data_IF_304724768976
#
_entry.id   IF_304724768976
#
_cell.length_a   1.000
_cell.length_b   1.000
_cell.length_c   1.000
_cell.angle_alpha   90.00
_cell.angle_beta   90.00
_cell.angle_gamma   90.00
#
_symmetry.space_group_name_H-M   'P 1'
#
loop_
_entity.id
_entity.type
_entity.pdbx_description
1 polymer ?
#
# COMPACT_ATOMS: atom_id res chain seq x y z
N UNK A 1 -0.21 18.12 -13.68
CA UNK A 1 -1.86 18.54 -14.25
C UNK A 1 -2.50 17.50 -15.32
N UNK A 2 -4.15 17.44 -15.47
CA UNK A 2 -4.34 16.16 -16.23
C UNK A 2 -5.33 16.99 -16.67
N UNK A 3 -5.77 16.32 -18.04
CA UNK A 3 -6.29 17.38 -18.74
C UNK A 3 -6.16 16.90 -20.63
N UNK A 4 -7.45 17.01 -21.27
CA UNK A 4 -7.00 16.51 -22.79
C UNK A 4 -6.00 17.58 -23.22
N UNK A 5 -5.78 16.84 -24.13
CA UNK A 5 -4.31 17.64 -24.97
C UNK A 5 -4.33 19.30 -25.91
N UNK A 6 -5.94 19.84 -25.96
CA UNK A 6 -6.09 21.16 -26.16
C UNK A 6 -6.00 22.03 -25.02
N UNK A 7 -6.17 21.30 -23.63
CA UNK A 7 -5.86 22.72 -22.31
C UNK A 7 -4.73 22.29 -21.54
N UNK A 8 -4.15 21.46 -21.96
CA UNK A 8 -2.38 20.96 -21.24
C UNK A 8 -1.91 21.92 -22.55
N UNK A 9 -1.88 22.33 -23.98
CA UNK A 9 -1.21 22.89 -24.16
C UNK A 9 -1.71 24.67 -24.05
N UNK A 10 -2.60 24.69 -24.01
CA UNK A 10 -3.54 25.84 -23.03
C UNK A 10 -2.70 26.40 -22.18
N UNK A 11 -2.76 25.66 -21.13
CA UNK A 11 -2.16 25.15 -19.94
C UNK A 11 -0.64 25.61 -19.56
N UNK A 12 -0.41 25.20 -20.10
CA UNK A 12 1.97 25.38 -20.40
C UNK A 12 1.70 26.77 -20.08
N UNK A 13 1.55 28.02 -20.45
CA UNK A 13 1.93 29.24 -20.42
C UNK A 13 1.72 29.50 -19.39
N UNK A 14 0.38 29.36 -18.76
CA UNK A 14 0.26 29.83 -17.17
C UNK A 14 0.99 28.64 -16.05
N UNK A 15 1.22 27.72 -16.63
CA UNK A 15 2.34 26.97 -15.48
C UNK A 15 3.39 27.31 -15.61
N UNK A 16 4.32 27.76 -16.60
CA UNK A 16 5.51 28.95 -17.15
C UNK A 16 5.55 29.78 -16.14
N UNK A 17 4.54 30.67 -16.58
CA UNK A 17 4.09 31.60 -15.95
C UNK A 17 4.10 32.08 -14.06
N UNK A 18 3.63 30.54 -13.82
CA UNK A 18 3.40 30.38 -12.05
C UNK A 18 4.80 30.43 -11.91
N UNK A 19 5.45 28.85 -12.61
CA UNK A 19 6.87 28.73 -11.90
C UNK A 19 7.88 29.50 -12.04
N UNK A 20 7.37 30.60 -12.60
CA UNK A 20 8.72 32.33 -12.84
C UNK A 20 8.30 32.89 -11.83
N UNK A 21 7.54 32.83 -11.05
CA UNK A 21 6.96 33.61 -9.87
C UNK A 21 7.68 32.67 -8.51
N UNK A 22 7.87 31.50 -8.29
CA UNK A 22 8.56 30.83 -7.37
C UNK A 22 10.56 31.32 -7.07
N UNK A 23 10.52 30.91 -6.03
CA UNK A 23 11.93 31.02 -5.78
C UNK A 23 12.66 30.14 -6.66
N UNK A 24 14.11 30.10 -7.10
CA UNK A 24 14.39 29.49 -7.66
C UNK A 24 15.61 28.34 -6.66
N UNK A 25 15.51 28.83 -5.31
CA UNK A 25 16.42 28.13 -4.38
C UNK A 25 15.36 28.20 -3.44
N UNK A 26 15.11 26.96 -2.46
CA UNK A 26 14.72 27.00 -1.01
C UNK A 26 15.69 27.70 -0.68
N UNK A 27 14.97 28.71 0.30
CA UNK A 27 15.35 29.33 1.75
C UNK A 27 16.24 28.46 2.62
N UNK A 28 15.86 27.59 2.83
CA UNK A 28 16.29 25.87 3.75
C UNK A 28 17.11 25.62 3.38
N UNK A 29 17.90 24.56 4.15
CA UNK A 29 18.85 23.89 3.67
C UNK A 29 18.27 22.38 3.93
N UNK A 30 18.88 21.39 3.12
CA UNK A 30 18.04 19.92 3.32
C UNK A 30 18.63 18.86 4.49
N UNK A 31 17.51 19.70 5.67
CA UNK A 31 17.82 18.83 6.78
C UNK A 31 17.70 17.41 6.71
N UNK A 32 18.89 16.50 7.28
CA UNK A 32 18.31 14.92 7.14
C UNK A 32 17.79 14.83 8.29
N UNK A 33 16.53 14.58 8.74
CA UNK A 33 15.52 14.40 9.86
C UNK A 33 15.94 12.77 9.86
N UNK A 34 16.64 12.11 10.80
CA UNK A 34 16.77 11.18 11.63
C UNK A 34 15.77 11.12 13.15
N UNK A 35 14.55 10.81 13.00
CA UNK A 35 13.44 10.73 13.97
C UNK A 35 13.09 9.02 13.97
N UNK A 36 13.41 8.82 14.86
CA UNK A 36 12.87 7.00 15.36
C UNK A 36 12.22 7.73 17.04
N UNK A 37 10.92 7.07 16.70
CA UNK A 37 10.23 6.85 18.34
C UNK A 37 11.05 5.18 18.89
N UNK A 38 11.19 4.70 19.72
CA UNK A 38 11.06 3.82 20.97
C UNK A 38 10.76 2.77 20.22
N UNK A 39 11.11 1.38 19.71
CA UNK A 39 10.09 0.63 19.79
C UNK A 39 10.11 -0.22 20.91
N UNK A 40 8.33 -0.05 21.07
CA UNK A 40 8.22 -0.34 22.51
C UNK A 40 6.51 -0.81 22.47
N UNK A 41 6.00 -1.55 23.19
CA UNK A 41 4.89 -1.74 23.09
C UNK A 41 3.69 -0.83 24.00
N UNK A 42 2.83 -0.23 23.34
CA UNK A 42 2.31 1.29 23.73
C UNK A 42 0.73 0.87 23.51
N UNK A 43 0.23 1.30 24.73
CA UNK A 43 -1.13 1.47 25.00
C UNK A 43 -1.86 3.10 25.75
N UNK A 44 -2.71 3.94 24.31
CA UNK A 44 -2.92 5.05 24.46
C UNK A 44 -4.25 4.74 24.94
N UNK A 45 -4.14 5.48 26.28
CA UNK A 45 -5.64 5.58 26.86
C UNK A 45 -6.77 6.68 26.48
N UNK A 46 -7.59 6.08 25.78
CA UNK A 46 -8.81 7.10 25.50
C UNK A 46 -10.59 6.52 25.74
N UNK A 47 -11.62 7.70 25.85
CA UNK A 47 -12.70 7.22 26.85
C UNK A 47 -13.32 6.54 25.49
N UNK A 48 -13.32 5.33 25.05
CA UNK A 48 -14.09 4.53 23.90
C UNK A 48 -14.73 3.57 24.70
N UNK A 49 -15.58 2.67 24.31
CA UNK A 49 -16.19 1.24 24.28
C UNK A 49 -15.65 0.31 23.36
N UNK A 50 -14.55 0.61 22.09
CA UNK A 50 -14.12 -0.15 21.55
C UNK A 50 -12.75 0.21 21.38
N UNK A 51 -11.95 -0.72 21.28
CA UNK A 51 -10.36 -0.67 21.15
C UNK A 51 -9.98 -0.69 19.57
N UNK A 52 -8.76 -0.22 19.42
CA UNK A 52 -7.85 -0.37 18.29
C UNK A 52 -6.40 -1.28 18.46
N UNK A 53 -6.14 -2.25 17.94
CA UNK A 53 -5.08 -3.00 18.01
C UNK A 53 -4.05 -2.96 16.73
N UNK A 54 -3.34 -2.97 16.79
CA UNK A 54 -2.24 -2.59 16.20
C UNK A 54 -0.67 -3.33 16.35
N UNK A 55 -0.46 -4.31 15.74
CA UNK A 55 1.00 -5.22 15.77
C UNK A 55 1.83 -4.82 14.40
N UNK A 56 2.94 -4.53 14.32
CA UNK A 56 3.78 -4.44 12.61
C UNK A 56 4.79 -4.77 13.36
N UNK A 57 5.48 -5.45 11.90
CA UNK A 57 7.04 -5.51 11.97
C UNK A 57 7.41 -5.18 10.30
N UNK A 58 8.57 -5.02 9.93
CA UNK A 58 9.48 -4.44 8.60
C UNK A 58 10.17 -6.00 7.97
N UNK A 59 9.29 -6.53 6.88
CA UNK A 59 9.67 -7.77 6.66
C UNK A 59 11.15 -7.94 5.72
N UNK A 60 11.42 -6.78 5.46
CA UNK A 60 12.92 -6.55 4.64
C UNK A 60 13.95 -6.30 5.97
N UNK A 61 14.02 -6.41 7.03
CA UNK A 61 14.42 -6.14 8.41
C UNK A 61 14.88 -7.49 8.70
N UNK A 62 14.40 -8.69 7.62
CA UNK A 62 13.81 -10.05 7.82
C UNK A 62 14.97 -11.11 6.40
N UNK A 63 15.36 -10.13 5.88
CA UNK A 63 15.88 -10.36 4.41
C UNK A 63 14.78 -10.39 3.43
N UNK A 64 13.45 -10.28 3.83
CA UNK A 64 12.46 -10.57 2.63
C UNK A 64 12.81 -9.97 1.43
N UNK A 65 12.75 -10.17 -0.10
CA UNK A 65 12.53 -9.57 -0.90
C UNK A 65 11.02 -9.09 -1.66
N UNK A 66 11.16 -8.36 -1.76
CA UNK A 66 9.51 -8.15 -2.22
C UNK A 66 9.08 -8.79 -3.16
N UNK A 67 7.89 -9.83 -3.26
CA UNK A 67 7.33 -10.33 -4.55
C UNK A 67 5.76 -10.02 -4.14
N UNK A 68 5.45 -10.06 -5.67
CA UNK A 68 3.67 -9.90 -6.08
C UNK A 68 2.82 -10.53 -5.20
N UNK A 69 3.34 -12.19 -5.00
CA UNK A 69 2.44 -12.77 -4.16
C UNK A 69 2.18 -12.35 -2.58
N UNK A 70 2.58 -11.11 -2.16
CA UNK A 70 2.96 -10.65 -1.18
C UNK A 70 1.17 -9.92 -0.58
N UNK A 71 1.06 -9.21 -1.79
CA UNK A 71 -0.56 -8.26 -2.09
C UNK A 71 -1.54 -9.52 -1.77
N UNK A 72 -1.34 -10.34 -2.80
CA UNK A 72 -2.29 -12.11 -3.05
C UNK A 72 -2.12 -12.55 -1.20
N UNK A 73 -1.06 -12.99 -0.87
CA UNK A 73 -0.89 -13.22 0.57
C UNK A 73 -1.56 -12.29 1.76
N UNK A 74 -1.23 -10.77 1.77
CA UNK A 74 -1.74 -9.58 2.34
C UNK A 74 -3.11 -9.74 2.36
N UNK A 75 -3.68 -9.74 1.18
CA UNK A 75 -5.40 -9.59 1.10
C UNK A 75 -6.24 -11.05 1.47
N UNK A 76 -5.79 -12.00 1.17
CA UNK A 76 -6.38 -13.14 1.09
C UNK A 76 -6.19 -13.46 3.02
N UNK A 77 -5.50 -13.09 3.83
CA UNK A 77 -4.91 -13.20 5.04
C UNK A 77 -5.99 -12.14 5.87
N UNK A 78 -6.46 -11.07 5.29
CA UNK A 78 -7.73 -10.18 5.18
C UNK A 78 -8.96 -10.20 5.67
N UNK A 79 -9.30 -11.01 4.15
CA UNK A 79 -10.41 -11.53 4.22
C UNK A 79 -10.66 -13.17 4.46
N UNK A 80 -10.27 -14.13 5.18
CA UNK A 80 -10.27 -15.00 5.59
C UNK A 80 -9.54 -15.01 7.20
N UNK A 81 -8.25 -15.07 7.64
CA UNK A 81 -8.31 -15.59 8.67
C UNK A 81 -8.98 -14.62 9.86
N UNK A 82 -8.45 -12.91 9.43
CA UNK A 82 -8.90 -12.23 10.31
C UNK A 82 -10.42 -11.52 10.50
N UNK A 83 -11.18 -11.62 9.16
CA UNK A 83 -12.15 -12.08 8.88
C UNK A 83 -13.05 -12.55 9.99
N UNK A 84 -12.54 -14.02 10.02
CA UNK A 84 -13.44 -15.55 10.88
C UNK A 84 -12.34 -15.28 12.06
N UNK A 85 -11.43 -14.59 12.41
CA UNK A 85 -10.68 -14.72 14.24
C UNK A 85 -11.42 -13.40 14.83
N UNK A 86 -10.94 -12.30 13.56
CA UNK A 86 -11.07 -10.77 14.88
C UNK A 86 -12.62 -10.13 14.47
N UNK A 87 -13.48 -10.77 13.26
CA UNK A 87 -14.87 -10.01 13.03
C UNK A 87 -15.94 -10.99 13.36
N UNK A 88 -15.71 -12.10 13.05
CA UNK A 88 -17.10 -13.51 13.31
C UNK A 88 -16.83 -13.70 14.59
N UNK A 89 -15.51 -14.29 15.45
CA UNK A 89 -15.60 -15.18 16.46
C UNK A 89 -15.38 -13.69 17.37
N UNK A 90 -14.47 -12.77 17.20
CA UNK A 90 -13.78 -11.98 18.29
C UNK A 90 -15.41 -10.76 18.01
N UNK A 91 -16.05 -10.76 17.96
CA UNK A 91 -17.15 -9.25 18.12
C UNK A 91 -16.89 -8.02 17.68
N UNK A 92 -15.77 -7.72 17.30
CA UNK A 92 -14.71 -6.68 16.40
C UNK A 92 -15.78 -6.23 15.06
N UNK A 93 -15.84 -4.96 14.81
CA UNK A 93 -15.94 -4.87 13.07
C UNK A 93 -15.28 -4.93 12.38
N UNK A 94 -14.18 -5.40 12.73
CA UNK A 94 -12.72 -5.61 11.50
C UNK A 94 -11.78 -5.47 12.03
N UNK A 95 -10.89 -6.72 11.23
CA UNK A 95 -9.93 -6.98 11.03
C UNK A 95 -8.72 -7.26 9.81
N UNK A 96 -8.04 -6.20 9.68
CA UNK A 96 -7.16 -6.22 8.12
C UNK A 96 -5.55 -6.21 8.60
N UNK A 97 -5.15 -7.14 7.39
CA UNK A 97 -4.08 -6.41 7.15
C UNK A 97 -3.49 -5.51 5.80
N UNK A 98 -2.25 -4.83 6.14
CA UNK A 98 -1.84 -4.06 5.24
C UNK A 98 -0.43 -4.12 5.21
N UNK A 99 0.69 -4.16 4.19
CA UNK A 99 1.46 -4.30 4.00
C UNK A 99 2.22 -3.34 2.41
N UNK A 100 2.87 -2.40 3.30
CA UNK A 100 3.53 -1.45 3.04
C UNK A 100 4.80 -1.65 1.98
N UNK A 101 5.00 -1.82 0.97
CA UNK A 101 5.88 -2.39 0.12
C UNK A 101 6.96 -1.57 -0.30
N UNK A 102 7.09 0.17 0.08
CA UNK A 102 7.81 1.12 0.12
C UNK A 102 8.47 0.77 1.66
N UNK A 103 8.01 0.57 2.21
CA UNK A 103 8.94 0.64 3.84
C UNK A 103 8.87 -0.78 4.00
N UNK A 104 8.15 -1.50 3.65
CA UNK A 104 8.43 -3.24 4.14
C UNK A 104 8.02 -3.73 5.47
N UNK A 105 6.78 -2.40 6.05
CA UNK A 105 6.09 -2.89 6.98
C UNK A 105 4.59 -3.38 6.88
N UNK A 106 4.53 -4.37 7.78
CA UNK A 106 2.69 -5.13 7.33
C UNK A 106 2.74 -5.49 8.96
N UNK A 107 1.16 -5.09 9.34
CA UNK A 107 0.65 -5.16 10.01
C UNK A 107 0.40 -6.77 10.38
N UNK A 108 1.06 -7.23 11.58
CA UNK A 108 1.22 -8.66 11.28
C UNK A 108 0.38 -9.56 12.70
N UNK A 109 -0.73 -9.96 13.02
CA UNK A 109 -1.45 -10.72 14.10
C UNK A 109 -1.44 -12.00 13.58
N UNK A 110 -0.94 -12.93 12.95
CA UNK A 110 -1.27 -13.75 12.28
C UNK A 110 -0.21 -14.66 11.39
N UNK A 111 1.22 -14.59 12.56
CA UNK A 111 2.13 -15.45 11.93
C UNK A 111 2.08 -16.73 12.19
N UNK A 112 1.43 -17.41 12.41
CA UNK A 112 0.89 -19.20 13.16
C UNK A 112 0.30 -19.37 11.64
N UNK A 113 -1.31 -18.69 11.13
CA UNK A 113 -2.24 -19.23 9.98
C UNK A 113 -1.21 -19.84 8.81
N UNK A 114 -0.10 -18.60 8.59
CA UNK A 114 0.30 -18.98 6.74
C UNK A 114 0.88 -20.21 6.99
N UNK A 115 1.24 -20.67 8.24
CA UNK A 115 2.46 -21.93 7.86
C UNK A 115 1.25 -23.40 8.05
N UNK A 116 0.38 -22.76 8.59
CA UNK A 116 -0.83 -24.64 8.48
C UNK A 116 -2.07 -24.63 7.29
N UNK A 117 -1.50 -23.02 6.65
CA UNK A 117 -2.89 -22.96 4.89
C UNK A 117 -2.12 -24.31 4.04
N UNK A 118 -3.69 -24.95 4.25
CA UNK A 118 -4.46 -25.61 2.75
C UNK A 118 -4.81 -24.54 2.13
N UNK A 119 -4.88 -24.32 0.76
CA UNK A 119 -5.48 -23.90 -0.17
C UNK A 119 -5.55 -24.68 -1.36
N UNK A 120 -6.90 -24.62 -2.20
CA UNK A 120 -6.93 -25.34 -3.53
C UNK A 120 -6.61 -24.33 -4.58
N UNK A 121 -6.64 -24.83 -5.82
CA UNK A 121 -6.23 -23.77 -6.83
C UNK A 121 -7.61 -23.10 -6.97
N UNK A 122 -8.39 -23.19 -6.64
CA UNK A 122 -10.25 -21.93 -6.77
C UNK A 122 -9.85 -20.76 -5.93
N UNK A 123 -9.77 -21.75 -5.40
CA UNK A 123 -9.09 -20.03 -3.44
C UNK A 123 -8.05 -19.54 -3.76
N UNK A 124 -6.95 -20.33 -4.52
CA UNK A 124 -5.91 -19.13 -5.18
C UNK A 124 -5.83 -18.39 -5.96
N UNK A 125 -6.65 -19.28 -6.96
CA UNK A 125 -7.12 -18.20 -8.10
C UNK A 125 -8.24 -17.15 -8.18
N UNK A 126 -9.30 -17.31 -6.89
CA UNK A 126 -10.00 -16.30 -6.28
C UNK A 126 -9.25 -15.16 -5.79
N UNK A 127 -7.82 -14.94 -5.06
CA UNK A 127 -7.54 -14.38 -3.67
C UNK A 127 -6.42 -14.25 -5.12
N UNK A 128 -6.10 -14.41 -6.28
CA UNK A 128 -5.26 -13.60 -7.46
C UNK A 128 -6.04 -12.37 -8.06
N UNK A 129 -7.53 -12.96 -8.74
CA UNK A 129 -8.58 -12.40 -9.06
C UNK A 129 -8.95 -11.15 -8.15
N UNK A 130 -9.17 -11.14 -6.79
CA UNK A 130 -9.27 -10.26 -6.30
C UNK A 130 -8.12 -9.65 -6.19
N UNK A 131 -6.90 -9.45 -6.14
CA UNK A 131 -6.02 -8.66 -5.99
C UNK A 131 -5.83 -7.89 -6.99
N UNK A 132 -5.86 -8.77 -8.36
CA UNK A 132 -5.86 -7.94 -9.31
C UNK A 132 -7.05 -7.03 -9.73
N UNK A 133 -8.17 -7.22 -8.99
CA UNK A 133 -9.01 -6.13 -9.09
C UNK A 133 -8.98 -4.91 -8.10
N UNK A 134 -7.93 -5.01 -6.88
CA UNK A 134 -7.33 -4.03 -6.39
C UNK A 134 -6.39 -2.94 -7.09
N UNK A 135 -5.96 -4.03 -8.04
CA UNK A 135 -4.25 -3.33 -8.71
C UNK A 135 -5.39 -2.50 -9.72
N UNK A 136 -6.08 -2.91 -10.58
CA UNK A 136 -6.98 -2.48 -11.83
C UNK A 136 -8.51 -1.95 -11.13
N UNK A 137 -8.43 -1.31 -10.01
CA UNK A 137 -9.57 -0.26 -9.56
C UNK A 137 -9.70 0.29 -10.45
N UNK A 138 -11.13 0.74 -10.76
CA UNK A 138 -11.53 1.92 -11.98
C UNK A 138 -11.24 3.25 -11.08
N UNK A 139 -10.48 3.97 -12.28
CA UNK A 139 -10.41 5.46 -11.75
C UNK A 139 -10.71 6.12 -12.85
N UNK A 140 -11.42 7.54 -12.58
CA UNK A 140 -11.63 8.73 -13.26
C UNK A 140 -10.32 9.17 -14.00
N UNK A 141 -10.14 10.08 -14.72
CA UNK A 141 -8.87 10.72 -15.09
C UNK A 141 -8.09 11.66 -14.45
N UNK A 142 -8.97 12.22 -13.74
CA UNK A 142 -7.57 13.10 -12.42
C UNK A 142 -7.74 11.69 -10.89
N UNK A 143 -8.07 11.01 -11.05
CA UNK A 143 -7.71 9.77 -10.38
C UNK A 143 -5.84 9.17 -10.98
N UNK A 144 -6.43 8.69 -12.32
CA UNK A 144 -5.36 7.70 -13.49
C UNK A 144 -3.96 9.28 -13.02
N UNK A 145 -4.54 10.36 -12.95
CA UNK A 145 -3.32 11.17 -13.08
C UNK A 145 -2.57 11.34 -11.57
N UNK A 146 -3.26 11.35 -10.75
CA UNK A 146 -2.60 11.90 -9.31
C UNK A 146 -1.73 10.21 -8.94
N UNK A 147 -2.55 8.66 -9.79
CA UNK A 147 -2.07 7.62 -9.09
C UNK A 147 -0.24 7.63 -9.97
N UNK A 148 -0.56 8.20 -11.22
CA UNK A 148 0.48 8.10 -12.09
C UNK A 148 2.06 9.26 -11.70
N UNK A 149 1.40 10.64 -10.89
CA UNK A 149 2.47 11.19 -10.47
C UNK A 149 2.71 10.84 -8.93
N UNK A 150 1.87 10.20 -8.29
CA UNK A 150 2.64 9.23 -7.25
C UNK A 150 3.25 7.86 -7.62
N UNK A 151 3.14 7.44 -8.30
CA UNK A 151 4.29 6.48 -9.37
C UNK A 151 5.52 7.03 -9.50
N UNK A 152 5.68 8.18 -10.15
CA UNK A 152 6.83 8.75 -10.68
C UNK A 152 7.64 9.24 -9.09
N UNK A 153 7.11 9.85 -7.94
CA UNK A 153 7.57 10.74 -6.98
C UNK A 153 8.02 9.27 -6.11
N UNK A 154 7.64 8.20 -6.08
CA UNK A 154 7.92 6.99 -5.37
C UNK A 154 9.12 5.69 -6.57
N UNK A 155 9.26 6.59 -7.68
CA UNK A 155 10.31 5.73 -8.45
C UNK A 155 9.75 4.69 -8.81
N UNK A 156 8.62 4.22 -8.93
CA UNK A 156 7.91 3.20 -9.34
C UNK A 156 8.12 3.37 -11.08
N UNK A 157 8.71 2.16 -11.96
CA UNK A 157 8.51 2.34 -13.31
C UNK A 157 7.36 1.34 -13.78
N UNK A 158 7.08 1.36 -14.93
CA UNK A 158 6.27 0.32 -15.77
C UNK A 158 6.55 -0.60 -15.80
N UNK A 159 8.08 -0.93 -15.87
CA UNK A 159 8.86 -2.77 -15.68
C UNK A 159 8.50 -2.93 -14.44
N UNK A 160 8.30 -2.32 -13.51
CA UNK A 160 8.61 -2.88 -12.11
C UNK A 160 6.88 -3.29 -11.77
N UNK A 161 6.09 -2.09 -12.19
CA UNK A 161 4.29 -2.34 -12.42
C UNK A 161 4.11 -3.98 -13.14
N UNK A 162 5.03 -3.62 -14.51
CA UNK A 162 4.57 -5.23 -14.80
C UNK A 162 5.08 -6.35 -14.51
N UNK A 163 6.19 -6.48 -14.38
CA UNK A 163 7.17 -7.21 -13.20
C UNK A 163 6.29 -7.80 -11.85
N UNK A 164 5.60 -7.15 -10.98
CA UNK A 164 4.99 -7.07 -9.89
C UNK A 164 3.62 -7.97 -10.24
N UNK A 165 2.37 -7.68 -11.35
CA UNK A 165 1.45 -7.94 -11.80
C UNK A 165 1.82 -9.30 -12.24
N UNK A 166 3.24 -9.88 -13.25
CA UNK A 166 3.15 -11.27 -13.46
C UNK A 166 3.50 -11.72 -12.66
N UNK A 167 4.17 -11.45 -11.42
CA UNK A 167 4.29 -11.72 -10.08
C UNK A 167 3.25 -12.20 -9.22
N UNK A 168 2.24 -11.64 -9.24
CA UNK A 168 1.15 -11.57 -8.68
C UNK A 168 -0.25 -12.60 -9.09
N UNK A 169 -0.08 -12.95 -10.19
CA UNK A 169 -0.53 -13.47 -11.29
C UNK A 169 0.04 -15.11 -11.68
N UNK A 170 1.27 -15.08 -10.88
CA UNK A 170 2.18 -16.42 -10.77
C UNK A 170 2.24 -17.26 -9.50
N UNK A 171 1.12 -16.33 -8.77
CA UNK A 171 1.47 -16.85 -7.10
C UNK A 171 0.90 -18.63 -7.54
N UNK A 172 1.61 -18.70 -6.17
CA UNK A 172 1.75 -20.59 -6.03
C UNK A 172 1.84 -20.61 -4.50
#
# INVERSE_FOLDING_TARGET
MTADGKNLSNTEKLVSKFLDLLPSNSLVERANWSARLPSNNEAIVIPTQVNYVGKAANLYDGGYQLNGSAYVISKHISNTWLWDRVRVSGGAYGGFCNFDTHSGEISAIFANFLRELEMDDDTLTKAIIGTIGDVDAYQLPDAKGYSSLVRYLLGITEEERQRRREEILSTR
#
